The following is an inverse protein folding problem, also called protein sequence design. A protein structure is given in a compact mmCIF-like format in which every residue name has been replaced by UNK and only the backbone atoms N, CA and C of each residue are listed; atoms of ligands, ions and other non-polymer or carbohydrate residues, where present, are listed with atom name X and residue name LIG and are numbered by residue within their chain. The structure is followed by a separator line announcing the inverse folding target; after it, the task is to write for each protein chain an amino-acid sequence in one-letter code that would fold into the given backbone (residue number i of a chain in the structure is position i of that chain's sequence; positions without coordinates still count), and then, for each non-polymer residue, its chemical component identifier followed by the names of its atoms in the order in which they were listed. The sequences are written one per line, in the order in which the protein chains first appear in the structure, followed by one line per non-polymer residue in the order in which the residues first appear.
data_IF_777156856422
#
_entry.id   IF_777156856422
#
_cell.length_a   1.000
_cell.length_b   1.000
_cell.length_c   1.000
_cell.angle_alpha   90.00
_cell.angle_beta   90.00
_cell.angle_gamma   90.00
#
_symmetry.space_group_name_H-M   'P 1'
#
loop_
_entity.id
_entity.type
_entity.pdbx_description
1 polymer ?
#
# COMPACT_ATOMS: atom_id res chain seq x y z
N UNK A 1 -20.97 -2.21 15.99
CA UNK A 1 -20.66 -0.88 15.65
C UNK A 1 -19.42 -0.81 15.34
N UNK A 2 -18.01 -1.13 16.24
CA UNK A 2 -16.77 -0.99 16.36
C UNK A 2 -16.21 -1.27 14.92
N UNK A 3 -16.58 -2.83 14.57
CA UNK A 3 -15.67 -3.42 13.77
C UNK A 3 -16.38 -2.91 12.44
N UNK A 4 -17.42 -2.63 12.24
CA UNK A 4 -18.34 -2.11 10.70
C UNK A 4 -17.39 -0.62 10.64
N UNK A 5 -17.19 -0.07 11.98
CA UNK A 5 -16.12 1.42 11.20
C UNK A 5 -14.92 0.81 10.82
N UNK A 6 -13.96 0.46 11.87
CA UNK A 6 -12.95 -0.01 10.94
C UNK A 6 -12.95 -0.80 10.11
N UNK A 7 -13.85 -1.34 9.39
CA UNK A 7 -13.89 -1.84 8.18
C UNK A 7 -14.34 -0.77 7.26
N UNK A 8 -15.11 0.04 7.40
CA UNK A 8 -15.19 1.15 6.70
C UNK A 8 -13.69 2.45 6.99
N UNK A 9 -13.20 2.20 7.56
CA UNK A 9 -11.81 3.33 7.90
C UNK A 9 -10.28 2.71 6.74
N UNK A 10 -10.82 1.51 6.62
CA UNK A 10 -10.36 0.13 5.99
C UNK A 10 -10.31 0.35 4.17
N UNK A 11 -11.74 0.42 4.35
CA UNK A 11 -12.09 0.74 2.77
C UNK A 11 -11.88 2.32 2.31
N UNK A 12 -11.67 3.21 2.89
CA UNK A 12 -11.38 4.54 3.13
C UNK A 12 -9.59 4.33 2.51
N UNK A 13 -8.66 4.00 3.66
CA UNK A 13 -7.46 3.71 3.02
C UNK A 13 -7.21 3.05 1.70
N UNK A 14 -8.11 2.13 1.27
CA UNK A 14 -7.82 1.84 -0.09
C UNK A 14 -8.24 2.84 -1.04
N UNK A 15 -9.07 3.38 -0.93
CA UNK A 15 -9.66 4.64 -1.58
C UNK A 15 -8.52 5.65 -1.94
N UNK A 16 -7.97 5.76 -0.25
CA UNK A 16 -6.73 6.67 -0.60
C UNK A 16 -5.26 6.27 -1.35
N UNK A 17 -5.02 4.66 -1.35
CA UNK A 17 -4.65 4.27 -2.01
C UNK A 17 -4.15 4.38 -3.74
N UNK A 18 -5.54 4.42 -4.09
CA UNK A 18 -6.19 4.18 -5.67
C UNK A 18 -5.89 5.99 -6.46
N UNK A 19 -6.71 6.90 -5.16
CA UNK A 19 -6.35 8.69 -5.44
C UNK A 19 -4.68 8.72 -5.46
N UNK A 20 -3.91 8.30 -4.26
CA UNK A 20 -2.50 8.53 -4.59
C UNK A 20 -1.59 7.89 -5.60
N UNK A 21 -1.81 6.51 -6.54
CA UNK A 21 -1.62 5.99 -7.45
C UNK A 21 -1.80 6.63 -8.58
N UNK A 22 -3.33 7.36 -8.98
CA UNK A 22 -3.80 8.37 -9.91
C UNK A 22 -2.67 9.48 -10.16
N UNK A 23 -2.78 10.26 -9.10
CA UNK A 23 -1.70 11.40 -8.68
C UNK A 23 -0.17 11.28 -9.25
N UNK A 24 -0.13 10.22 -8.68
CA UNK A 24 1.49 9.83 -9.19
C UNK A 24 1.71 9.74 -9.93
N UNK A 25 0.59 8.73 -10.72
CA UNK A 25 1.25 8.26 -12.49
C UNK A 25 1.09 9.55 -13.51
N UNK A 26 0.34 10.49 -12.91
CA UNK A 26 0.12 11.98 -13.85
C UNK A 26 1.46 12.64 -13.23
N UNK A 27 1.72 12.87 -12.20
CA UNK A 27 2.89 13.51 -12.33
C UNK A 27 3.92 12.91 -12.97
N UNK A 28 4.31 11.80 -12.70
CA UNK A 28 5.37 10.67 -13.13
C UNK A 28 5.33 10.85 -14.79
N UNK A 29 3.82 11.05 -14.96
CA UNK A 29 3.70 10.99 -17.05
C UNK A 29 3.95 12.58 -17.46
N UNK A 30 4.09 13.94 -16.72
CA UNK A 30 4.11 14.94 -16.68
C UNK A 30 5.53 15.39 -16.75
N UNK A 31 6.13 14.67 -15.40
CA UNK A 31 7.86 14.99 -15.66
C UNK A 31 8.35 14.11 -16.77
N UNK A 32 7.92 12.72 -17.30
CA UNK A 32 8.42 12.17 -17.73
C UNK A 32 9.64 11.34 -16.90
N UNK A 33 9.55 11.14 -15.55
CA UNK A 33 10.65 10.67 -14.75
C UNK A 33 9.56 9.90 -13.36
N UNK A 34 9.17 8.83 -13.83
CA UNK A 34 8.71 8.24 -12.27
C UNK A 34 9.35 8.75 -11.00
N UNK A 35 10.76 8.47 -10.96
CA UNK A 35 11.20 8.95 -9.73
C UNK A 35 11.36 10.05 -8.88
N UNK A 36 11.13 10.96 -9.87
CA UNK A 36 11.37 12.62 -9.12
C UNK A 36 9.57 12.76 -8.69
N UNK A 37 8.75 11.88 -9.51
CA UNK A 37 7.27 11.89 -8.80
C UNK A 37 7.08 11.64 -7.69
N UNK A 38 7.59 10.17 -7.17
CA UNK A 38 7.80 9.35 -6.19
C UNK A 38 8.48 10.37 -5.12
N UNK A 39 9.68 10.73 -5.79
CA UNK A 39 10.74 11.36 -4.56
C UNK A 39 9.70 12.55 -4.12
N UNK A 40 9.50 13.60 -4.68
CA UNK A 40 8.32 14.73 -4.38
C UNK A 40 7.46 14.31 -3.49
N UNK A 41 6.38 13.53 -3.89
CA UNK A 41 5.12 13.22 -2.97
C UNK A 41 5.50 12.44 -2.03
N UNK A 42 6.38 11.82 -1.83
CA UNK A 42 7.29 11.43 -0.55
C UNK A 42 7.87 12.42 0.43
N UNK A 43 8.25 13.64 -0.37
CA UNK A 43 8.77 14.26 0.93
C UNK A 43 7.66 15.17 1.08
N UNK A 44 6.38 15.32 0.27
CA UNK A 44 5.02 16.23 0.69
C UNK A 44 4.36 15.22 2.06
N UNK A 45 4.67 13.99 1.65
CA UNK A 45 3.80 12.95 2.98
C UNK A 45 5.06 13.09 3.75
N UNK A 46 6.37 12.97 3.74
CA UNK A 46 7.31 13.53 4.89
C UNK A 46 6.91 14.39 5.93
N UNK A 47 7.01 15.80 5.33
CA UNK A 47 6.65 17.15 5.66
C UNK A 47 5.52 17.24 6.45
N UNK A 48 4.43 16.80 5.42
CA UNK A 48 2.67 16.98 6.47
C UNK A 48 2.72 15.62 7.73
N UNK A 49 3.09 14.40 7.78
CA UNK A 49 3.43 13.59 8.63
C UNK A 49 3.93 13.84 9.73
N UNK A 50 5.11 14.77 9.75
CA UNK A 50 6.04 15.68 10.74
C UNK A 50 5.33 16.58 11.34
N UNK A 51 4.81 17.72 10.13
CA UNK A 51 3.61 18.72 10.93
C UNK A 51 2.64 17.93 11.72
N UNK A 52 1.77 16.77 11.52
CA UNK A 52 1.01 16.14 12.14
C UNK A 52 1.44 15.64 13.44
N UNK A 53 2.40 15.18 13.47
CA UNK A 53 3.31 14.40 14.64
C UNK A 53 3.41 15.41 15.80
N UNK A 54 3.52 16.80 15.15
CA UNK A 54 4.39 17.72 15.82
C UNK A 54 3.32 18.80 16.58
N UNK A 55 1.70 18.96 15.72
CA UNK A 55 0.49 19.39 16.37
C UNK A 55 -0.22 18.60 17.30
N UNK A 56 -0.17 16.86 16.61
CA UNK A 56 -1.30 15.53 17.68
C UNK A 56 -0.48 15.63 18.75
N UNK A 57 1.17 15.67 19.05
CA UNK A 57 1.50 14.81 20.44
C UNK A 57 2.68 15.51 21.27
N UNK A 58 2.86 16.37 20.38
CA UNK A 58 4.13 17.52 20.84
C UNK A 58 5.78 16.82 20.92
N UNK A 59 5.47 15.25 21.16
CA UNK A 59 6.15 13.98 22.09
C UNK A 59 6.98 13.38 21.09
N UNK A 60 8.21 14.23 20.18
CA UNK A 60 9.43 13.16 19.77
C UNK A 60 9.18 11.47 19.88
N UNK A 61 9.43 10.73 19.28
CA UNK A 61 9.49 9.25 19.80
C UNK A 61 11.03 9.19 20.82
N UNK A 62 10.87 8.68 21.99
CA UNK A 62 12.12 8.67 23.05
C UNK A 62 13.17 7.86 22.67
N UNK A 63 14.23 8.65 22.61
CA UNK A 63 16.00 7.96 21.94
C UNK A 63 16.00 6.73 22.46
N UNK A 64 15.74 6.57 23.74
CA UNK A 64 15.57 4.86 23.95
C UNK A 64 14.81 4.06 23.35
N UNK A 65 13.54 4.00 22.57
CA UNK A 65 12.68 3.82 21.74
C UNK A 65 13.40 3.29 20.48
N UNK A 66 13.71 4.52 19.69
CA UNK A 66 14.47 4.85 18.50
C UNK A 66 15.62 3.50 18.45
N UNK A 67 16.56 3.13 19.73
CA UNK A 67 17.22 2.07 19.50
C UNK A 67 17.06 0.62 19.70
N UNK A 68 15.88 0.52 20.28
CA UNK A 68 15.05 -0.70 20.40
C UNK A 68 14.44 -0.85 18.93
N UNK A 69 14.23 -0.27 17.83
CA UNK A 69 13.53 -0.49 16.58
C UNK A 69 14.60 -1.29 15.43
N UNK A 70 14.34 -2.50 15.13
CA UNK A 70 15.19 -2.97 13.89
C UNK A 70 15.48 -2.06 13.28
N UNK A 71 16.86 -1.86 12.51
CA UNK A 71 17.11 -1.08 11.21
C UNK A 71 16.58 -1.10 10.39
N UNK A 72 16.21 -2.46 9.93
CA UNK A 72 15.57 -2.18 8.50
C UNK A 72 14.20 -1.82 8.28
N UNK A 73 13.49 -1.34 9.69
CA UNK A 73 12.11 -1.22 9.55
C UNK A 73 11.90 0.43 9.73
N UNK A 74 13.19 1.38 9.68
CA UNK A 74 13.09 2.72 9.21
C UNK A 74 13.22 2.83 7.81
N UNK A 75 13.61 1.79 6.72
CA UNK A 75 13.34 2.51 5.35
C UNK A 75 13.01 1.11 4.66
N UNK A 76 12.71 0.08 4.96
CA UNK A 76 12.43 -1.21 4.05
C UNK A 76 10.85 -1.13 3.56
N UNK A 77 9.65 -0.10 4.26
CA UNK A 77 8.69 0.58 3.80
C UNK A 77 9.08 1.43 2.55
N UNK A 78 9.86 1.99 2.85
CA UNK A 78 10.18 3.34 1.71
C UNK A 78 11.02 2.54 0.50
N UNK A 79 12.05 1.58 0.62
CA UNK A 79 12.23 1.01 -0.51
C UNK A 79 11.00 0.14 -1.39
N UNK A 80 9.79 -0.36 -0.88
CA UNK A 80 8.75 -0.97 -1.30
C UNK A 80 7.49 0.27 -2.08
N UNK A 81 7.38 1.48 -1.37
CA UNK A 81 6.94 2.46 -1.82
C UNK A 81 7.32 2.86 -3.00
N UNK A 82 8.71 2.95 -3.73
CA UNK A 82 9.95 3.44 -4.41
C UNK A 82 9.56 2.74 -5.67
N UNK A 83 9.72 1.16 -5.04
CA UNK A 83 9.47 0.18 -6.01
C UNK A 83 8.18 0.25 -6.72
N UNK A 84 6.42 -0.25 -5.68
CA UNK A 84 5.58 0.25 -5.92
C UNK A 84 5.13 1.15 -6.74
N UNK A 85 4.92 2.27 -6.14
CA UNK A 85 4.92 3.64 -7.51
C UNK A 85 5.68 3.42 -8.89
N UNK A 86 6.81 3.49 -8.57
CA UNK A 86 7.36 2.73 -10.30
C UNK A 86 6.86 2.22 -11.09
N UNK A 87 6.62 0.93 -10.41
CA UNK A 87 5.61 0.07 -11.09
C UNK A 87 4.40 0.63 -11.79
N UNK A 88 3.54 1.21 -10.71
CA UNK A 88 2.53 1.77 -11.07
C UNK A 88 2.20 2.84 -12.48
N UNK A 89 3.36 3.62 -12.25
CA UNK A 89 3.74 4.62 -13.25
C UNK A 89 3.94 3.73 -14.12
N UNK A 90 4.75 3.13 -14.33
CA UNK A 90 4.53 2.27 -15.85
C UNK A 90 3.79 1.20 -16.18
N UNK A 91 2.62 0.88 -15.60
CA UNK A 91 1.53 0.29 -15.85
C UNK A 91 0.43 0.94 -15.74
N UNK A 92 0.18 2.04 -15.13
CA UNK A 92 -0.82 2.70 -15.49
C UNK A 92 -1.48 3.70 -16.76
N UNK A 93 -0.40 3.59 -17.61
CA UNK A 93 -0.73 4.48 -19.17
C UNK A 93 -1.18 3.44 -19.74
N UNK A 94 -0.55 2.09 -19.73
CA UNK A 94 -0.84 1.27 -20.46
C UNK A 94 -1.78 0.13 -20.45
N UNK A 95 -2.38 0.38 -19.04
CA UNK A 95 -3.29 -0.90 -18.99
C UNK A 95 -4.81 -0.49 -18.40
N UNK A 96 -4.45 0.91 -17.75
CA UNK A 96 -5.46 2.15 -17.41
C UNK A 96 -5.35 1.85 -15.82
N UNK A 97 -6.12 2.81 -15.16
CA UNK A 97 -5.94 2.56 -13.48
C UNK A 97 -6.52 1.57 -12.98
N UNK A 98 -8.13 1.42 -13.67
CA UNK A 98 -8.87 0.17 -13.14
C UNK A 98 -8.59 -1.51 -13.07
N UNK A 99 -7.76 -1.28 -14.25
CA UNK A 99 -7.04 -2.84 -14.38
C UNK A 99 -5.49 -3.11 -13.55
N UNK A 100 -5.18 -1.85 -13.58
CA UNK A 100 -3.89 -1.97 -12.82
C UNK A 100 -4.10 -2.21 -11.43
N UNK A 101 -5.18 -1.34 -10.59
CA UNK A 101 -5.73 -1.58 -9.65
C UNK A 101 -6.16 -2.71 -8.93
N UNK A 102 -6.27 -3.59 -9.80
CA UNK A 102 -7.57 -4.81 -9.71
C UNK A 102 -6.75 -5.76 -9.99
N UNK A 103 -5.20 -5.67 -10.84
CA UNK A 103 -4.14 -6.66 -10.92
C UNK A 103 -3.41 -6.68 -9.32
N UNK A 104 -2.84 -5.35 -8.60
CA UNK A 104 -2.07 -4.80 -7.83
C UNK A 104 -2.94 -5.35 -6.59
N UNK A 105 -4.49 -5.28 -6.77
CA UNK A 105 -5.07 -6.25 -5.33
C UNK A 105 -4.67 -7.58 -5.24
N UNK A 106 -4.82 -8.01 -5.78
CA UNK A 106 -4.40 -9.60 -6.60
C UNK A 106 -3.56 -9.73 -6.12
N UNK A 107 -2.42 -9.41 -5.99
CA UNK A 107 -0.61 -9.50 -5.68
C UNK A 107 -1.07 -9.22 -4.36
N UNK A 108 -1.86 -8.01 -4.23
CA UNK A 108 -1.59 -7.78 -2.16
C UNK A 108 -2.41 -9.13 -1.77
N UNK A 109 -3.40 -9.52 -2.11
CA UNK A 109 -4.24 -10.54 -1.16
C UNK A 109 -3.22 -11.89 -1.51
N UNK A 110 -2.86 -12.14 -2.93
CA UNK A 110 -1.59 -13.42 -2.72
C UNK A 110 -0.32 -13.41 -1.68
N UNK A 111 0.20 -12.51 -1.65
CA UNK A 111 0.97 -12.05 -1.14
C UNK A 111 0.66 -11.97 0.45
N UNK A 112 -0.53 -11.25 1.14
CA UNK A 112 -1.36 -11.54 2.29
C UNK A 112 -1.31 -12.92 2.78
N UNK A 113 -1.69 -13.70 2.09
CA UNK A 113 -2.30 -15.45 2.06
C UNK A 113 -0.85 -15.83 2.47
N UNK A 114 0.25 -15.85 1.71
CA UNK A 114 1.43 -16.74 2.21
C UNK A 114 2.22 -15.97 3.36
N UNK A 115 2.48 -14.57 3.09
CA UNK A 115 2.44 -14.12 4.93
C UNK A 115 1.79 -14.25 5.59
N UNK A 116 0.72 -14.30 5.72
CA UNK A 116 -0.33 -14.49 6.99
C UNK A 116 0.16 -16.66 7.08
N UNK A 117 0.09 -17.23 6.34
CA UNK A 117 0.11 -18.17 6.49
C UNK A 117 1.59 -18.50 7.66
N UNK A 118 3.09 -18.12 7.10
CA UNK A 118 4.16 -18.53 7.69
C UNK A 118 4.43 -17.79 8.76
N UNK A 119 3.77 -16.18 9.10
CA UNK A 119 4.27 -15.04 9.94
C UNK A 119 5.22 -14.76 9.18
N UNK A 120 5.62 -13.89 8.07
CA UNK A 120 6.37 -13.02 7.76
C UNK A 120 5.88 -12.00 7.80
N UNK A 121 7.49 -11.34 7.79
CA UNK A 121 6.79 -9.70 8.40
C UNK A 121 6.69 -9.53 10.13
N UNK A 122 6.68 -10.20 10.66
CA UNK A 122 6.67 -10.78 11.98
C UNK A 122 4.84 -10.41 12.22
N UNK A 123 4.11 -11.01 11.54
CA UNK A 123 2.48 -10.44 11.04
C UNK A 123 2.24 -12.03 12.55
N UNK A 124 0.99 -11.69 13.12
CA UNK A 124 0.14 -13.01 13.50
C UNK A 124 0.17 -13.86 12.57
N UNK A 125 0.05 -15.23 12.74
CA UNK A 125 -0.13 -16.45 11.98
C UNK A 125 -1.32 -17.13 11.97
N UNK A 126 -1.80 -17.01 10.22
CA UNK A 126 -3.02 -16.49 10.10
C UNK A 126 -3.33 -18.03 8.94
N UNK A 127 -4.01 -19.15 9.87
CA UNK A 127 -4.07 -20.33 8.97
C UNK A 127 -4.72 -20.07 7.98
N UNK A 128 -4.71 -20.71 6.32
CA UNK A 128 -5.24 -20.43 5.40
C UNK A 128 -6.40 -21.34 5.77
N UNK A 129 -7.82 -21.02 5.81
CA UNK A 129 -9.02 -21.67 5.96
C UNK A 129 -9.74 -21.97 4.76
N UNK A 130 -10.64 -23.03 4.26
CA UNK A 130 -10.93 -23.67 3.15
C UNK A 130 -12.12 -22.05 2.68
N UNK A 131 -12.30 -21.23 3.66
CA UNK A 131 -13.50 -19.90 3.51
C UNK A 131 -12.64 -18.96 3.15
N UNK A 132 -11.01 -19.03 2.84
CA UNK A 132 -9.96 -18.05 2.78
C UNK A 132 -9.63 -18.29 1.36
N UNK A 133 -9.24 -19.59 1.59
CA UNK A 133 -8.95 -19.80 -0.13
C UNK A 133 -9.90 -19.96 -1.40
N UNK A 134 -11.38 -20.34 -0.89
CA UNK A 134 -12.22 -19.85 -1.53
C UNK A 134 -13.11 -18.66 -2.21
N UNK A 135 -12.67 -17.81 -0.69
CA UNK A 135 -12.73 -16.45 -0.97
C UNK A 135 -11.75 -15.65 -1.96
N UNK A 136 -10.85 -16.02 -2.24
CA UNK A 136 -9.61 -15.33 -2.50
C UNK A 136 -9.67 -16.13 -4.17
N UNK A 137 -9.92 -17.51 -4.61
CA UNK A 137 -10.39 -17.73 -5.51
C UNK A 137 -11.43 -16.68 -6.39
N UNK A 138 -12.90 -16.62 -5.54
CA UNK A 138 -13.62 -15.77 -6.01
C UNK A 138 -13.07 -14.32 -6.49
N UNK A 139 -11.70 -13.89 -5.52
CA UNK A 139 -11.92 -11.98 -6.39
C UNK A 139 -10.62 -12.52 -7.16
N UNK A 140 -9.95 -13.52 -7.59
CA UNK A 140 -9.15 -13.63 -8.81
C UNK A 140 -10.42 -13.43 -10.05
N UNK A 141 -11.39 -14.35 -9.87
CA UNK A 141 -12.32 -14.66 -10.51
C UNK A 141 -12.97 -13.11 -10.68
N UNK A 142 -13.34 -12.38 -9.74
CA UNK A 142 -14.12 -11.38 -10.02
C UNK A 142 -12.74 -10.17 -11.16
N UNK A 143 -11.55 -9.99 -10.60
CA UNK A 143 -10.74 -9.53 -10.91
C UNK A 143 -10.12 -9.86 -12.57
N UNK A 144 -10.11 -11.11 -13.05
CA UNK A 144 -10.41 -11.56 -14.31
C UNK A 144 -11.52 -10.94 -15.33
N UNK A 145 -13.29 -10.99 -14.90
CA UNK A 145 -14.41 -10.71 -15.43
C UNK A 145 -14.22 -9.06 -15.42
N UNK A 146 -13.71 -8.49 -14.50
CA UNK A 146 -13.26 -7.02 -14.40
C UNK A 146 -12.57 -6.70 -15.88
N UNK A 147 -11.32 -7.28 -16.42
CA UNK A 147 -10.28 -6.80 -16.90
C UNK A 147 -10.41 -7.74 -18.13
N UNK A 148 -11.02 -8.44 -18.44
CA UNK A 148 -11.82 -8.91 -19.73
C UNK A 148 -12.49 -7.93 -20.76
N UNK A 149 -12.38 -7.67 -21.89
CA UNK A 149 -12.89 -6.38 -22.46
C UNK A 149 -14.09 -7.11 -22.84
#
# INVERSE_FOLDING_TARGET
MKQLLIQSLALFGGMFLAIQAGFNAQLGSILKQPLAAVFFTSLTSTILGGAIIFFLNGRFIKLNIMNQVPWYLWFAGGVFSVLGISLYFFTIPKLGISKMIAIGLCGQLFFSLIAGQYGWLNLPVEPITIKRALGSVFMIIAIILINTK
#
